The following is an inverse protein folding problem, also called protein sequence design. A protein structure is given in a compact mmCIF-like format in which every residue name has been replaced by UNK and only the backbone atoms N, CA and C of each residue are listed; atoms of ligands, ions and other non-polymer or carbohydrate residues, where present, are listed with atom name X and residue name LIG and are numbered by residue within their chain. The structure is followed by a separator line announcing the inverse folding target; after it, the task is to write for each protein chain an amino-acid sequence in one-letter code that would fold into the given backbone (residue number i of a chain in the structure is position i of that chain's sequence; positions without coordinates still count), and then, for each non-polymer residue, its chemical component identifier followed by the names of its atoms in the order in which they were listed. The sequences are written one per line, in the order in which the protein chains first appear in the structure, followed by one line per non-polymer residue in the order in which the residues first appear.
data_IF_754078170206
#
_entry.id   IF_754078170206
#
_cell.length_a   1.000
_cell.length_b   1.000
_cell.length_c   1.000
_cell.angle_alpha   90.00
_cell.angle_beta   90.00
_cell.angle_gamma   90.00
#
_symmetry.space_group_name_H-M   'P 1'
#
loop_
_entity.id
_entity.type
_entity.pdbx_description
1 polymer ?
#
# COMPACT_ATOMS: atom_id res chain seq x y z
N UNK A 1 -18.29 -14.01 1.30
CA UNK A 1 -18.89 -13.83 2.76
C UNK A 1 -17.35 -13.26 3.29
N UNK A 2 -15.71 -13.04 2.91
CA UNK A 2 -14.69 -13.11 3.81
C UNK A 2 -14.64 -11.17 3.34
N UNK A 3 -14.94 -11.17 2.56
CA UNK A 3 -14.62 -9.04 2.20
C UNK A 3 -15.62 -8.23 3.27
N UNK A 4 -16.75 -8.69 3.50
CA UNK A 4 -17.71 -8.17 4.13
C UNK A 4 -17.60 -7.94 5.36
N UNK A 5 -17.03 -8.69 6.20
CA UNK A 5 -16.55 -9.00 7.75
C UNK A 5 -15.51 -8.18 7.85
N UNK A 6 -14.64 -8.26 6.68
CA UNK A 6 -13.58 -7.23 6.95
C UNK A 6 -13.50 -5.80 6.83
N UNK A 7 -14.61 -5.07 6.23
CA UNK A 7 -15.06 -3.94 6.42
C UNK A 7 -15.54 -3.39 7.85
N UNK A 8 -16.31 -4.39 8.03
CA UNK A 8 -16.76 -4.17 9.46
C UNK A 8 -15.87 -4.22 10.95
N UNK A 9 -14.63 -4.45 10.57
CA UNK A 9 -13.29 -4.39 11.51
C UNK A 9 -12.87 -2.84 11.12
N UNK A 10 -13.15 -2.81 10.20
CA UNK A 10 -12.50 -1.11 10.07
C UNK A 10 -13.60 0.18 10.35
N UNK A 11 -14.91 -0.36 11.24
CA UNK A 11 -15.40 0.57 12.22
C UNK A 11 -14.38 0.66 13.21
N UNK A 12 -13.55 -0.29 13.55
CA UNK A 12 -12.56 0.19 14.73
C UNK A 12 -11.92 1.73 14.80
N UNK A 13 -11.85 2.16 13.19
CA UNK A 13 -11.25 3.66 12.88
C UNK A 13 -12.13 4.69 13.67
N UNK A 14 -13.13 4.40 13.66
CA UNK A 14 -14.58 5.54 14.37
C UNK A 14 -14.07 5.49 16.04
N UNK A 15 -13.20 4.44 16.26
CA UNK A 15 -12.95 4.69 17.72
C UNK A 15 -11.90 5.90 17.70
N UNK A 16 -11.07 6.10 16.90
CA UNK A 16 -10.16 7.01 16.56
C UNK A 16 -10.56 8.53 16.51
N UNK A 17 -11.90 8.97 16.09
CA UNK A 17 -12.76 9.63 15.94
C UNK A 17 -12.79 10.32 17.66
N UNK A 18 -13.23 9.31 18.22
CA UNK A 18 -13.90 8.99 19.94
C UNK A 18 -12.48 9.46 20.60
N UNK A 19 -11.24 8.98 19.98
CA UNK A 19 -9.85 9.67 20.82
C UNK A 19 -9.56 10.88 20.22
N UNK A 20 -9.71 11.13 19.12
CA UNK A 20 -9.21 12.58 18.87
C UNK A 20 -10.45 13.52 19.18
N UNK A 21 -11.10 13.50 19.28
CA UNK A 21 -12.55 14.31 20.09
C UNK A 21 -11.86 14.22 21.93
N UNK A 22 -10.70 13.16 22.67
CA UNK A 22 -10.40 13.52 23.89
C UNK A 22 -8.79 14.00 23.82
N UNK A 23 -7.95 14.05 22.72
CA UNK A 23 -6.96 15.10 22.34
C UNK A 23 -7.09 16.09 22.53
N UNK A 24 -8.40 16.84 21.98
CA UNK A 24 -8.81 17.78 22.19
C UNK A 24 -8.59 18.62 23.18
N UNK A 25 -9.02 17.89 24.06
CA UNK A 25 -8.71 18.79 25.63
C UNK A 25 -7.50 18.52 25.91
N UNK A 26 -6.61 18.16 25.64
CA UNK A 26 -4.51 17.64 26.27
C UNK A 26 -3.84 18.82 24.85
N UNK A 27 -4.10 19.10 24.22
CA UNK A 27 -3.39 19.73 23.50
C UNK A 27 -2.60 21.14 22.78
N UNK A 28 -1.74 21.38 23.44
CA UNK A 28 -0.60 22.76 23.02
C UNK A 28 -1.29 22.12 21.12
N UNK A 29 -2.57 23.20 20.69
CA UNK A 29 -2.88 22.57 19.40
C UNK A 29 -2.34 22.34 17.96
N UNK A 30 -0.90 23.04 17.91
CA UNK A 30 -0.12 22.40 16.86
C UNK A 30 0.60 20.97 17.16
N UNK A 31 1.42 20.29 17.76
CA UNK A 31 1.59 19.00 18.28
C UNK A 31 0.72 18.19 17.82
N UNK A 32 -0.55 17.98 18.32
CA UNK A 32 -1.40 17.50 18.02
C UNK A 32 -1.92 17.04 17.09
N UNK A 33 -2.65 18.64 16.27
CA UNK A 33 -3.18 18.49 15.19
C UNK A 33 -2.05 17.97 14.11
N UNK A 34 -0.59 18.28 13.95
CA UNK A 34 0.36 17.67 13.65
C UNK A 34 0.21 15.80 13.45
N UNK A 35 0.51 15.63 14.53
CA UNK A 35 0.41 14.26 14.84
C UNK A 35 -0.62 13.58 14.23
N UNK A 36 -1.86 14.05 14.63
CA UNK A 36 -3.26 13.51 14.00
C UNK A 36 -3.33 13.49 12.30
N UNK A 37 -2.48 14.05 11.22
CA UNK A 37 -2.11 14.35 9.91
C UNK A 37 -1.33 13.49 9.78
N UNK A 38 -0.23 13.15 10.18
CA UNK A 38 0.78 12.15 10.50
C UNK A 38 -0.05 10.91 9.94
N UNK A 39 -1.02 10.71 11.03
CA UNK A 39 -1.34 9.46 11.42
C UNK A 39 -2.71 9.13 10.37
N UNK A 40 -3.07 10.14 10.16
CA UNK A 40 -4.04 10.01 8.61
C UNK A 40 -3.49 9.67 7.21
N UNK A 41 -2.19 10.29 6.93
CA UNK A 41 -1.05 10.27 6.07
C UNK A 41 -1.09 8.68 6.02
N UNK A 42 -0.38 8.55 7.15
CA UNK A 42 0.54 6.75 7.59
C UNK A 42 -1.02 5.79 7.19
N UNK A 43 -1.88 5.97 7.33
CA UNK A 43 -3.49 5.18 7.31
C UNK A 43 -3.80 5.19 5.66
N UNK A 44 -4.13 6.45 5.15
CA UNK A 44 -4.11 6.11 3.69
C UNK A 44 -2.58 5.70 2.72
N UNK A 45 -1.45 5.44 3.51
CA UNK A 45 -0.53 5.01 2.83
C UNK A 45 -0.60 3.82 2.46
N UNK A 46 -0.92 3.15 3.76
CA UNK A 46 -1.42 2.10 3.86
C UNK A 46 -2.39 1.09 3.46
N UNK A 47 -3.12 2.12 3.11
CA UNK A 47 -4.52 1.62 1.85
C UNK A 47 -4.45 1.20 0.65
N UNK A 48 -3.60 2.72 0.04
CA UNK A 48 -2.80 2.61 -1.55
C UNK A 48 -1.79 1.24 -1.46
N UNK A 49 -1.28 0.96 -0.41
CA UNK A 49 -0.14 -0.12 -0.44
C UNK A 49 -0.85 -1.42 -0.57
N UNK A 50 -1.86 -2.01 0.25
CA UNK A 50 -2.85 -2.98 -0.17
C UNK A 50 -3.32 -3.34 -1.10
N UNK A 51 -3.89 -1.84 -1.74
CA UNK A 51 -4.46 -1.87 -3.13
C UNK A 51 -3.15 -2.08 -4.08
N UNK A 52 -2.13 -1.67 -4.13
CA UNK A 52 -1.35 -1.53 -4.92
C UNK A 52 -0.64 -3.13 -5.05
N UNK A 53 -0.67 -4.01 -3.72
CA UNK A 53 -0.70 -5.44 -3.66
C UNK A 53 -1.69 -6.35 -4.48
N UNK A 54 -2.90 -5.85 -3.78
CA UNK A 54 -4.09 -6.40 -4.55
C UNK A 54 -4.03 -6.56 -6.46
N UNK A 55 -3.36 -5.79 -6.39
CA UNK A 55 -3.21 -5.25 -8.31
C UNK A 55 -2.85 -6.22 -9.15
N UNK A 56 -1.07 -6.49 -8.13
CA UNK A 56 -0.19 -6.78 -8.76
C UNK A 56 -0.52 -8.67 -8.41
N UNK A 57 -1.04 -8.88 -7.43
CA UNK A 57 -1.74 -10.10 -7.21
C UNK A 57 -2.70 -10.71 -7.97
N UNK A 58 -3.74 -9.81 -8.26
CA UNK A 58 -4.47 -10.15 -9.26
C UNK A 58 -4.37 -10.46 -10.62
N UNK A 59 -3.53 -9.28 -11.21
CA UNK A 59 -2.76 -9.42 -12.71
C UNK A 59 -2.44 -10.48 -12.94
N UNK A 60 -1.22 -10.49 -12.00
CA UNK A 60 0.34 -11.52 -12.12
C UNK A 60 -0.25 -12.86 -13.09
N UNK A 61 -1.21 -13.56 -12.45
CA UNK A 61 -1.95 -15.03 -13.12
C UNK A 61 -2.20 -14.86 -15.06
N UNK A 62 -2.74 -13.02 -15.05
CA UNK A 62 -3.53 -12.92 -15.99
C UNK A 62 -2.30 -12.57 -17.43
N UNK A 63 -1.16 -12.25 -16.78
CA UNK A 63 -0.11 -11.98 -17.66
C UNK A 63 0.79 -13.08 -18.27
N UNK A 64 0.47 -12.42 -19.67
CA UNK A 64 1.50 -13.57 -20.39
C UNK A 64 2.63 -13.53 -20.34
N UNK A 65 3.55 -11.90 -20.17
CA UNK A 65 4.81 -11.50 -20.21
C UNK A 65 4.96 -11.19 -18.12
N UNK A 66 5.84 -11.72 -17.69
CA UNK A 66 5.71 -11.90 -16.26
C UNK A 66 6.61 -10.28 -15.95
N UNK A 67 6.11 -9.39 -16.37
CA UNK A 67 6.74 -7.63 -16.08
C UNK A 67 6.12 -6.67 -14.87
N UNK A 68 5.05 -7.64 -14.25
CA UNK A 68 4.27 -6.89 -13.08
C UNK A 68 5.43 -6.75 -12.24
N UNK A 69 5.17 -5.59 -11.19
CA UNK A 69 5.88 -4.53 -10.00
C UNK A 69 6.35 -6.36 -8.64
N UNK A 70 5.49 -7.24 -9.26
CA UNK A 70 5.64 -8.37 -7.84
C UNK A 70 6.71 -8.87 -8.58
N UNK A 71 7.35 -9.48 -9.89
CA UNK A 71 8.05 -10.16 -10.65
C UNK A 71 9.18 -9.17 -10.46
N UNK A 72 8.82 -8.24 -11.08
CA UNK A 72 10.65 -7.51 -11.12
C UNK A 72 10.75 -7.23 -9.28
N UNK A 73 10.21 -7.28 -8.45
CA UNK A 73 10.57 -7.09 -6.99
C UNK A 73 11.12 -8.42 -6.59
N UNK A 74 10.74 -9.85 -7.15
CA UNK A 74 10.95 -11.10 -7.66
C UNK A 74 12.46 -11.01 -7.83
N UNK A 75 12.93 -10.40 -8.76
CA UNK A 75 14.06 -10.34 -9.55
C UNK A 75 14.96 -9.63 -9.22
N UNK A 76 14.79 -8.55 -8.58
CA UNK A 76 15.59 -7.99 -7.59
C UNK A 76 16.39 -8.27 -6.43
N UNK A 77 15.21 -8.95 -5.69
CA UNK A 77 15.83 -9.80 -4.33
C UNK A 77 16.17 -10.91 -4.58
N UNK A 78 16.24 -11.90 -5.70
CA UNK A 78 16.58 -13.19 -5.51
C UNK A 78 16.07 -13.92 -5.54
N UNK A 79 14.41 -13.57 -5.09
CA UNK A 79 13.17 -14.76 -5.17
C UNK A 79 12.52 -14.74 -6.09
N UNK A 80 12.61 -15.65 -7.06
CA UNK A 80 11.89 -15.26 -8.73
C UNK A 80 10.82 -16.42 -8.25
N UNK A 81 9.25 -15.84 -8.45
CA UNK A 81 8.62 -17.27 -8.87
C UNK A 81 8.74 -18.17 -9.63
N UNK A 82 8.13 -19.58 -9.28
CA UNK A 82 8.20 -20.65 -9.71
C UNK A 82 7.01 -21.16 -10.00
N UNK A 83 6.14 -21.35 -11.49
CA UNK A 83 5.16 -21.93 -11.53
C UNK A 83 4.84 -23.13 -11.08
N UNK A 84 5.81 -23.97 -10.93
CA UNK A 84 5.61 -25.63 -9.98
C UNK A 84 5.60 -25.79 -8.54
N UNK A 85 6.16 -24.33 -8.08
CA UNK A 85 6.25 -24.55 -6.47
C UNK A 85 5.56 -22.68 -6.08
N UNK A 86 4.16 -23.24 -5.46
CA UNK A 86 2.67 -22.27 -4.91
C UNK A 86 3.58 -21.14 -3.76
N UNK A 87 4.57 -21.93 -3.34
CA UNK A 87 5.29 -21.29 -2.15
C UNK A 87 6.63 -19.72 -2.51
N UNK A 88 6.68 -20.54 -3.82
CA UNK A 88 8.09 -19.37 -4.28
C UNK A 88 8.07 -17.98 -4.69
N UNK A 89 9.00 -17.33 -4.36
CA UNK A 89 9.02 -15.22 -4.54
C UNK A 89 9.21 -14.89 -3.53
N UNK A 90 9.29 -13.37 -3.60
CA UNK A 90 9.09 -12.88 -2.63
C UNK A 90 8.35 -13.05 -1.23
N UNK A 91 8.73 -13.33 0.10
CA UNK A 91 8.16 -13.43 0.95
C UNK A 91 6.54 -12.14 1.34
N UNK A 92 5.25 -11.93 2.20
CA UNK A 92 4.47 -11.58 2.33
C UNK A 92 5.03 -10.14 3.18
N UNK A 93 6.66 -10.26 3.99
CA UNK A 93 6.81 -9.16 4.67
C UNK A 93 7.66 -7.96 3.59
N UNK A 94 8.23 -8.57 2.68
CA UNK A 94 8.79 -8.23 1.68
C UNK A 94 8.24 -7.41 0.63
N UNK A 95 6.77 -7.89 0.46
CA UNK A 95 5.98 -7.58 -0.55
C UNK A 95 4.86 -6.25 0.00
N UNK A 96 4.90 -6.36 1.12
CA UNK A 96 4.57 -5.26 2.21
C UNK A 96 5.43 -4.23 2.15
N UNK A 97 6.28 -4.44 2.50
CA UNK A 97 7.20 -3.35 2.84
C UNK A 97 7.74 -2.75 1.88
N UNK A 98 7.72 -2.95 0.53
CA UNK A 98 8.16 -2.50 -0.93
C UNK A 98 7.12 -1.55 -1.48
N UNK A 99 5.60 -2.44 -1.31
CA UNK A 99 4.41 -1.64 -1.54
C UNK A 99 4.46 -0.44 -0.51
N UNK A 100 4.37 -0.78 0.92
CA UNK A 100 4.07 1.03 1.50
C UNK A 100 5.29 1.46 1.05
N UNK A 101 6.55 1.45 0.78
CA UNK A 101 7.65 2.14 0.06
C UNK A 101 6.92 2.99 -1.25
N UNK A 102 6.32 1.96 -2.13
CA UNK A 102 6.14 2.31 -3.50
C UNK A 102 4.97 4.20 -2.81
N UNK A 103 3.85 3.52 -2.07
CA UNK A 103 2.96 4.67 -2.30
C UNK A 103 3.59 5.45 -1.29
N UNK A 104 4.68 5.52 -0.30
CA UNK A 104 5.13 6.82 0.25
C UNK A 104 5.73 7.11 -0.40
N UNK A 105 6.70 6.89 -1.92
CA UNK A 105 7.48 7.58 -2.12
C UNK A 105 6.68 8.47 -3.18
N UNK A 106 5.90 8.22 -3.44
CA UNK A 106 4.67 8.71 -4.47
C UNK A 106 3.84 9.64 -3.96
N UNK A 107 3.17 9.14 -2.60
CA UNK A 107 2.46 10.31 -2.56
C UNK A 107 3.08 11.73 -1.43
N UNK A 108 4.82 11.02 -1.24
CA UNK A 108 5.90 12.38 -1.09
C UNK A 108 6.09 12.78 -2.32
N UNK A 109 6.02 12.52 -3.18
CA UNK A 109 6.29 13.44 -5.00
C UNK A 109 7.69 12.89 -4.81
N UNK A 110 8.56 12.13 -3.94
CA UNK A 110 10.09 11.53 -3.98
C UNK A 110 10.32 10.69 -5.48
N UNK A 111 9.15 9.61 -5.28
CA UNK A 111 9.07 9.08 -6.76
C UNK A 111 10.75 8.53 -7.29
N UNK A 112 11.38 7.47 -6.42
CA UNK A 112 12.95 6.84 -6.82
C UNK A 112 12.71 5.79 -8.01
N UNK A 113 12.08 5.59 -8.17
CA UNK A 113 11.48 4.45 -9.42
C UNK A 113 12.24 2.96 -9.35
N UNK A 114 12.71 3.05 -8.31
CA UNK A 114 13.28 1.53 -8.28
C UNK A 114 11.82 0.01 -7.58
N UNK A 115 10.66 1.00 -7.85
CA UNK A 115 9.74 0.31 -7.94
C UNK A 115 8.40 0.92 -9.04
N UNK A 116 8.16 0.79 -10.00
CA UNK A 116 7.11 1.50 -11.21
C UNK A 116 6.42 0.55 -11.72
N UNK A 117 5.13 1.06 -11.73
CA UNK A 117 4.35 0.57 -12.76
C UNK A 117 4.48 0.12 -13.97
N UNK A 118 3.86 -0.90 -14.15
CA UNK A 118 5.21 -1.67 -15.62
C UNK A 118 3.38 -2.03 -16.52
N UNK A 119 2.51 -2.40 -15.74
CA UNK A 119 1.08 -2.70 -16.66
C UNK A 119 0.36 -1.52 -16.97
N UNK A 120 -0.92 -1.59 -17.62
CA UNK A 120 -1.95 -0.53 -18.07
C UNK A 120 -2.57 -0.44 -16.86
N UNK A 121 -3.14 -1.56 -15.95
CA UNK A 121 -3.88 -0.90 -14.50
C UNK A 121 -2.70 -0.67 -13.66
N UNK A 122 -1.47 -0.99 -13.45
CA UNK A 122 -0.53 -0.22 -12.70
C UNK A 122 -0.50 1.36 -12.76
N UNK A 123 -0.07 1.39 -13.70
CA UNK A 123 -0.15 2.77 -13.99
C UNK A 123 -1.07 3.75 -14.29
N UNK A 124 -2.15 2.89 -14.42
CA UNK A 124 -3.49 3.94 -13.88
C UNK A 124 -4.01 4.25 -12.64
N UNK A 125 -3.41 3.16 -11.84
CA UNK A 125 -3.01 3.54 -9.83
C UNK A 125 -2.04 4.35 -9.84
N UNK A 126 -0.48 4.43 -10.37
CA UNK A 126 0.01 4.92 -10.34
C UNK A 126 -0.49 6.44 -10.26
N UNK A 127 -0.94 7.47 -11.29
CA UNK A 127 -1.60 8.15 -11.53
C UNK A 127 -2.66 8.83 -11.03
N UNK A 128 -3.63 8.09 -10.45
CA UNK A 128 -4.36 8.59 -9.15
C UNK A 128 -3.58 8.72 -8.03
N UNK A 129 -2.49 7.68 -7.59
CA UNK A 129 -1.86 7.91 -6.41
C UNK A 129 -1.74 9.40 -6.30
N UNK A 130 -0.48 9.63 -7.71
CA UNK A 130 -0.16 10.77 -7.94
C UNK A 130 -0.94 12.15 -7.98
N UNK A 131 -2.23 11.84 -8.19
CA UNK A 131 -3.46 13.06 -7.54
C UNK A 131 -3.41 12.99 -6.28
N UNK A 132 -3.45 12.30 -5.62
CA UNK A 132 -3.44 12.24 -4.29
C UNK A 132 -2.55 12.54 -3.23
N UNK A 133 -1.47 12.69 -3.22
CA UNK A 133 -0.45 12.86 -3.19
C UNK A 133 -0.13 14.45 -3.39
#
# INVERSE_FOLDING_TARGET
TTTLIGLLKTARLLRLVRVARKLDRYSEYGAAVLMLLMCIFALIAHWLACIWYAIGNVERPYLTDKIGWLDSLGQQIGKRYNDSDSSSGPSIKDKYVTALYFTFSSLTSVGFGNVSPNTNSEKIFSICVMLIG
#
